data_IF_721957200713
#
_entry.id   IF_721957200713
#
_cell.length_a   1.000
_cell.length_b   1.000
_cell.length_c   1.000
_cell.angle_alpha   90.00
_cell.angle_beta   90.00
_cell.angle_gamma   90.00
#
_symmetry.space_group_name_H-M   'P 1'
#
loop_
_entity.id
_entity.type
_entity.pdbx_description
1 polymer ?
#
# COMPACT_ATOMS: atom_id res chain seq x y z
N UNK A 1 19.39 32.09 19.16
CA UNK A 1 18.18 31.70 18.96
C UNK A 1 18.02 30.36 18.77
N UNK A 2 16.79 29.64 19.09
CA UNK A 2 17.05 28.13 18.97
C UNK A 2 16.79 28.30 17.61
N UNK A 3 17.38 26.96 17.01
CA UNK A 3 16.98 26.37 15.89
C UNK A 3 15.65 25.53 15.83
N UNK A 4 14.84 26.82 14.57
CA UNK A 4 13.38 26.01 14.73
C UNK A 4 13.69 24.51 13.52
N UNK A 5 13.10 24.00 14.54
CA UNK A 5 13.07 22.14 13.73
C UNK A 5 12.53 22.43 12.27
N UNK A 6 12.91 21.31 11.44
CA UNK A 6 12.32 21.32 9.90
C UNK A 6 10.50 21.51 10.37
N UNK A 7 10.24 20.35 10.66
CA UNK A 7 8.89 20.44 11.06
C UNK A 7 7.72 21.71 11.35
N UNK A 8 8.49 22.69 12.77
CA UNK A 8 7.70 23.40 12.68
C UNK A 8 8.02 24.67 11.54
N UNK A 9 9.33 24.79 11.06
CA UNK A 9 9.54 25.73 9.50
C UNK A 9 8.79 25.21 8.70
N UNK A 10 8.21 23.87 8.20
CA UNK A 10 7.32 23.59 7.41
C UNK A 10 5.62 24.16 7.51
N UNK A 11 5.53 23.30 9.13
CA UNK A 11 3.87 24.36 9.48
C UNK A 11 4.07 25.69 9.91
N UNK A 12 4.61 26.62 9.44
CA UNK A 12 4.74 27.98 9.43
C UNK A 12 4.61 28.36 8.25
N UNK A 13 4.88 27.75 7.45
CA UNK A 13 5.01 28.25 6.00
C UNK A 13 3.70 27.67 5.79
N UNK A 14 3.18 26.63 5.87
CA UNK A 14 1.95 26.01 5.82
C UNK A 14 0.83 26.97 6.41
N UNK A 15 0.99 27.55 7.56
CA UNK A 15 -0.22 28.51 8.17
C UNK A 15 0.02 29.82 7.17
N UNK A 16 0.91 30.48 6.84
CA UNK A 16 0.97 31.31 5.64
C UNK A 16 0.32 31.58 4.02
N UNK A 17 0.45 29.65 3.62
CA UNK A 17 -0.14 29.61 2.89
C UNK A 17 -1.78 29.76 2.79
N UNK A 18 -2.17 28.99 4.01
CA UNK A 18 -3.36 28.75 4.28
C UNK A 18 -4.15 29.93 5.28
N UNK A 19 -3.57 30.67 5.38
CA UNK A 19 -4.72 32.49 5.18
C UNK A 19 -5.11 32.87 4.08
N UNK A 20 -4.36 32.59 2.68
CA UNK A 20 -4.98 33.01 1.63
C UNK A 20 -5.89 32.30 1.08
N UNK A 21 -5.78 31.24 1.40
CA UNK A 21 -6.43 29.91 0.30
C UNK A 21 -8.25 30.50 0.51
N UNK A 22 -8.83 30.74 -0.39
CA UNK A 22 -10.18 30.08 -0.69
C UNK A 22 -10.68 28.89 -0.20
N UNK A 23 -11.80 28.70 0.46
CA UNK A 23 -12.24 27.84 1.01
C UNK A 23 -12.40 26.86 0.10
N UNK A 24 -13.06 27.42 -1.14
CA UNK A 24 -12.76 25.62 -2.52
C UNK A 24 -11.28 25.02 -2.21
N UNK A 25 -10.28 26.15 -2.62
CA UNK A 25 -9.30 25.30 -2.31
C UNK A 25 -8.61 24.81 -1.21
N UNK A 26 -8.82 25.10 -0.25
CA UNK A 26 -8.78 24.28 0.75
C UNK A 26 -9.34 22.94 0.80
N UNK A 27 -10.80 22.79 0.78
CA UNK A 27 -11.46 21.42 0.34
C UNK A 27 -10.99 20.92 -0.59
N UNK A 28 -10.13 21.75 -1.81
CA UNK A 28 -9.67 20.58 -2.82
C UNK A 28 -8.38 19.92 -2.51
N UNK A 29 -7.91 20.81 -1.29
CA UNK A 29 -6.36 19.80 -0.40
C UNK A 29 -7.18 18.86 -0.17
N UNK A 30 -8.68 18.36 0.71
CA UNK A 30 -8.88 17.16 1.37
C UNK A 30 -9.42 16.43 0.47
N UNK A 31 -9.09 16.33 -1.05
CA UNK A 31 -9.69 15.46 -2.18
C UNK A 31 -8.38 14.93 -3.02
N UNK A 32 -8.41 13.65 -3.15
CA UNK A 32 -7.52 13.05 -3.90
C UNK A 32 -8.04 12.10 -4.94
N UNK A 33 -8.08 12.32 -6.34
CA UNK A 33 -8.25 11.50 -7.30
C UNK A 33 -7.40 10.22 -7.99
N UNK A 34 -8.42 8.92 -8.59
CA UNK A 34 -7.47 8.15 -9.34
C UNK A 34 -7.67 8.24 -10.66
N UNK A 35 -6.84 7.13 -11.43
CA UNK A 35 -6.77 7.26 -12.60
C UNK A 35 -7.89 6.96 -13.25
N UNK A 36 -9.33 6.01 -12.86
CA UNK A 36 -10.08 5.82 -13.26
C UNK A 36 -11.05 6.88 -13.81
N UNK A 37 -11.16 8.19 -13.03
CA UNK A 37 -11.64 9.31 -13.40
C UNK A 37 -11.08 10.15 -14.64
N UNK A 38 -9.60 9.58 -15.48
CA UNK A 38 -8.94 10.14 -16.08
C UNK A 38 -8.94 9.53 -17.12
N UNK A 39 -9.39 8.36 -17.75
CA UNK A 39 -9.29 7.60 -19.18
C UNK A 39 -9.62 8.37 -20.33
N UNK A 40 -10.71 9.50 -20.09
CA UNK A 40 -11.19 9.65 -21.69
C UNK A 40 -11.77 11.54 -21.46
N UNK A 41 -11.94 11.74 -20.18
CA UNK A 41 -12.53 13.53 -20.44
C UNK A 41 -11.65 14.55 -19.57
N UNK A 42 -10.53 14.82 -19.78
CA UNK A 42 -9.65 16.00 -19.51
C UNK A 42 -10.52 17.10 -19.18
N UNK A 43 -11.69 17.72 -19.51
CA UNK A 43 -12.31 18.72 -19.91
C UNK A 43 -12.98 18.79 -18.42
N UNK A 44 -13.59 17.57 -18.20
CA UNK A 44 -13.85 17.66 -16.74
C UNK A 44 -13.31 18.07 -15.60
N UNK A 45 -11.82 18.21 -15.83
CA UNK A 45 -11.43 18.75 -14.80
C UNK A 45 -10.32 19.85 -15.05
N UNK A 46 -10.27 20.81 -16.15
CA UNK A 46 -9.67 21.75 -15.96
C UNK A 46 -10.35 22.85 -15.34
N UNK A 47 -11.58 22.85 -15.13
CA UNK A 47 -12.35 23.92 -14.14
C UNK A 47 -11.52 23.22 -12.66
N UNK A 48 -11.45 21.82 -12.20
CA UNK A 48 -10.87 21.53 -10.83
C UNK A 48 -9.53 22.06 -10.54
N UNK A 49 -8.68 22.28 -11.74
CA UNK A 49 -7.40 22.76 -12.01
C UNK A 49 -7.61 24.23 -11.48
N UNK A 50 -8.28 25.16 -12.05
CA UNK A 50 -8.35 26.73 -11.78
C UNK A 50 -9.04 27.08 -10.78
N UNK A 51 -9.72 26.15 -10.27
CA UNK A 51 -10.53 26.82 -8.78
C UNK A 51 -9.93 25.52 -7.58
N UNK A 52 -8.59 25.16 -7.74
CA UNK A 52 -7.75 24.36 -7.62
C UNK A 52 -8.88 23.46 -5.91
N UNK A 53 -9.40 22.65 -6.88
CA UNK A 53 -10.12 21.66 -6.34
C UNK A 53 -9.06 20.17 -6.07
N UNK A 54 -8.03 20.14 -5.95
CA UNK A 54 -7.29 18.83 -6.31
C UNK A 54 -5.64 19.23 -5.31
N UNK A 55 -6.05 18.13 -4.20
CA UNK A 55 -4.86 17.86 -3.22
C UNK A 55 -4.05 17.05 -3.74
N UNK A 56 -4.40 15.70 -4.59
CA UNK A 56 -3.85 14.72 -4.31
C UNK A 56 -3.83 13.87 -5.36
N UNK A 57 -3.64 12.81 -6.14
CA UNK A 57 -3.77 11.79 -7.17
C UNK A 57 -3.18 10.67 -7.00
N UNK A 58 -3.97 9.49 -7.27
CA UNK A 58 -3.75 7.92 -7.03
C UNK A 58 -2.91 7.12 -8.75
N UNK A 59 -2.07 6.99 -8.21
CA UNK A 59 -1.75 5.93 -9.21
C UNK A 59 -1.45 5.78 -10.98
N UNK A 60 -1.10 7.51 -10.93
CA UNK A 60 -0.28 7.78 -11.96
C UNK A 60 1.38 7.37 -12.23
N UNK A 61 2.21 6.96 -12.74
CA UNK A 61 3.22 6.09 -13.04
C UNK A 61 4.01 6.69 -14.00
N UNK A 62 3.57 7.75 -15.09
CA UNK A 62 4.04 8.39 -16.24
C UNK A 62 4.47 9.42 -15.16
N UNK A 63 6.19 9.63 -15.75
CA UNK A 63 6.73 11.01 -14.98
C UNK A 63 6.61 12.34 -16.19
N UNK A 64 6.24 12.04 -17.25
CA UNK A 64 5.92 13.37 -18.18
C UNK A 64 4.53 13.85 -17.66
N UNK A 65 3.56 12.50 -17.98
CA UNK A 65 2.30 12.97 -17.27
C UNK A 65 1.81 13.76 -15.91
N UNK A 66 2.64 13.69 -14.76
CA UNK A 66 3.06 13.91 -13.68
C UNK A 66 3.32 14.92 -14.12
N UNK A 67 4.49 15.52 -14.43
CA UNK A 67 5.02 17.42 -15.29
C UNK A 67 3.64 17.97 -15.59
N UNK A 68 3.15 17.41 -16.37
CA UNK A 68 2.35 17.95 -17.49
C UNK A 68 1.03 18.54 -16.02
N UNK A 69 0.08 17.72 -15.64
CA UNK A 69 -0.71 17.34 -14.29
C UNK A 69 -0.22 18.68 -13.34
N UNK A 70 1.21 18.28 -13.00
CA UNK A 70 2.12 19.27 -12.00
C UNK A 70 2.00 20.97 -12.53
N UNK A 71 2.39 21.02 -13.68
CA UNK A 71 2.33 22.29 -14.44
C UNK A 71 1.01 23.15 -14.36
N UNK A 72 0.24 22.46 -14.75
CA UNK A 72 -1.06 22.65 -15.29
C UNK A 72 -1.76 23.68 -14.01
N UNK A 73 -1.64 22.65 -12.61
CA UNK A 73 -2.42 22.84 -11.40
C UNK A 73 -1.27 23.83 -10.88
N UNK A 74 0.19 24.62 -11.15
CA UNK A 74 0.94 25.25 -10.38
C UNK A 74 0.59 26.93 -11.22
N UNK A 75 0.47 26.77 -12.58
CA UNK A 75 -0.38 27.83 -13.62
C UNK A 75 -1.38 28.37 -13.01
N UNK A 76 -2.41 27.30 -13.21
CA UNK A 76 -3.68 27.68 -13.29
C UNK A 76 -4.60 27.95 -11.83
N UNK A 77 -3.88 26.90 -10.73
CA UNK A 77 -4.67 27.40 -9.15
C UNK A 77 -4.22 28.43 -8.75
N UNK A 78 -5.54 28.99 -8.03
CA UNK A 78 -4.96 30.47 -7.92
C UNK A 78 -3.60 30.59 -6.42
N UNK A 79 -3.53 29.56 -5.84
CA UNK A 79 -2.15 29.48 -4.71
C UNK A 79 -1.11 28.63 -5.14
N UNK A 80 -0.99 28.49 -6.53
CA UNK A 80 -0.31 27.59 -7.33
C UNK A 80 0.43 26.14 -6.14
N UNK A 81 -0.48 25.73 -6.04
CA UNK A 81 -0.30 24.23 -4.95
C UNK A 81 0.16 22.60 -6.07
N UNK A 82 1.41 22.69 -5.73
CA UNK A 82 1.54 21.27 -6.82
C UNK A 82 0.19 19.67 -5.68
N UNK A 83 0.00 18.99 -6.60
CA UNK A 83 -0.59 17.50 -6.53
C UNK A 83 0.48 16.61 -5.23
N UNK A 84 -0.38 16.07 -4.62
CA UNK A 84 0.81 14.96 -3.82
C UNK A 84 0.49 13.58 -4.92
N UNK A 85 1.50 13.13 -5.43
CA UNK A 85 1.43 11.65 -6.23
C UNK A 85 1.60 10.58 -5.40
N UNK A 86 0.35 9.58 -5.37
CA UNK A 86 0.38 8.13 -4.71
C UNK A 86 0.23 7.31 -5.50
N UNK A 87 0.91 6.13 -4.32
CA UNK A 87 0.37 5.01 -5.29
C UNK A 87 0.61 3.91 -4.05
N UNK A 88 0.69 2.71 -4.33
CA UNK A 88 0.44 1.49 -3.37
C UNK A 88 1.80 0.29 -3.64
N UNK A 89 2.99 0.90 -3.61
CA UNK A 89 4.13 0.78 -3.43
C UNK A 89 4.26 -0.53 -1.97
N UNK A 90 3.93 -1.56 -2.28
CA UNK A 90 3.90 -2.71 -1.23
C UNK A 90 4.63 -3.61 -0.54
N UNK A 91 5.24 -4.13 -1.92
CA UNK A 91 6.59 -4.94 -1.98
C UNK A 91 7.48 -4.73 -3.53
N UNK A 92 7.60 -3.55 -3.44
CA UNK A 92 8.51 -2.96 -4.91
C UNK A 92 7.63 -2.30 -5.66
N UNK A 93 8.89 -1.34 -6.97
CA UNK A 93 7.81 -0.58 -7.21
C UNK A 93 8.34 -1.00 -8.91
N UNK A 94 9.61 -1.32 -9.46
CA UNK A 94 9.75 -1.82 -10.57
C UNK A 94 10.74 -3.50 -10.55
N UNK A 95 11.33 -3.17 -9.00
CA UNK A 95 11.79 -3.97 -8.74
C UNK A 95 11.55 -4.66 -8.04
N UNK A 96 10.22 -6.28 -7.96
CA UNK A 96 9.17 -6.86 -7.00
C UNK A 96 9.97 -7.44 -5.76
N UNK A 97 9.80 -7.43 -4.87
CA UNK A 97 10.66 -8.06 -3.73
C UNK A 97 9.55 -9.35 -3.36
N UNK A 98 9.92 -9.99 -2.67
CA UNK A 98 9.03 -11.07 -1.95
C UNK A 98 7.54 -10.65 -1.32
N UNK A 99 6.56 -10.90 -1.16
CA UNK A 99 5.08 -10.46 -0.33
C UNK A 99 5.57 -10.00 0.78
N UNK A 100 4.94 -9.21 1.91
CA UNK A 100 5.28 -8.91 3.02
C UNK A 100 4.78 -10.34 3.97
N UNK A 101 4.19 -11.07 3.81
CA UNK A 101 3.93 -12.07 4.52
C UNK A 101 5.38 -12.77 4.94
N UNK A 102 5.72 -13.31 3.28
CA UNK A 102 7.14 -13.97 2.75
C UNK A 102 8.24 -13.39 3.45
N UNK A 103 8.17 -11.59 3.33
CA UNK A 103 9.62 -10.82 3.76
C UNK A 103 9.05 -11.26 5.37
N UNK A 104 8.59 -11.33 6.29
CA UNK A 104 8.16 -12.04 7.91
C UNK A 104 8.92 -13.26 8.10
N UNK A 105 8.57 -14.01 7.06
CA UNK A 105 9.86 -15.19 7.06
C UNK A 105 10.82 -15.11 7.55
N UNK A 106 11.59 -14.55 6.95
CA UNK A 106 13.35 -13.90 7.33
C UNK A 106 13.22 -13.80 8.67
N UNK A 107 12.45 -12.92 10.04
CA UNK A 107 12.48 -12.73 10.88
C UNK A 107 13.40 -11.79 10.66
N UNK A 108 13.58 -10.92 9.59
CA UNK A 108 14.76 -10.13 9.39
C UNK A 108 14.38 -8.79 9.22
N UNK A 109 13.67 -7.59 10.17
CA UNK A 109 13.61 -6.69 9.71
C UNK A 109 14.43 -5.27 9.27
N UNK A 110 15.50 -5.48 8.87
CA UNK A 110 16.46 -4.80 8.13
C UNK A 110 16.77 -5.26 7.24
N UNK A 111 16.19 -6.40 6.97
CA UNK A 111 16.20 -6.45 5.12
C UNK A 111 15.11 -5.88 4.39
N UNK A 112 13.84 -5.83 5.00
CA UNK A 112 12.39 -5.20 5.12
C UNK A 112 12.71 -3.65 4.63
N UNK A 113 13.38 -3.01 6.02
CA UNK A 113 13.86 -1.74 5.60
C UNK A 113 14.88 -1.23 4.47
N UNK A 114 15.62 -2.02 4.04
CA UNK A 114 16.44 -2.56 3.01
C UNK A 114 15.92 -2.07 1.52
N UNK A 115 15.10 -3.29 1.47
CA UNK A 115 13.53 -3.70 -0.13
C UNK A 115 12.68 -2.28 0.09
N UNK A 116 11.95 -1.44 0.94
CA UNK A 116 11.48 -0.70 1.24
C UNK A 116 12.04 0.83 0.71
N UNK A 117 13.38 0.84 1.38
CA UNK A 117 14.29 2.00 0.84
C UNK A 117 14.36 2.22 -0.63
N UNK A 118 14.60 1.00 -1.53
CA UNK A 118 15.03 0.85 -3.06
C UNK A 118 13.57 1.00 -3.56
N UNK A 119 12.39 0.42 -3.02
CA UNK A 119 11.29 0.93 -3.79
C UNK A 119 10.89 1.89 -3.45
N UNK A 120 10.90 2.64 -2.87
CA UNK A 120 10.86 4.45 -2.60
C UNK A 120 11.52 5.14 -3.08
N UNK A 121 12.98 4.76 -3.85
CA UNK A 121 14.04 5.33 -4.14
C UNK A 121 13.04 4.66 -6.00
N UNK A 122 13.16 4.19 -6.08
CA UNK A 122 12.17 3.83 -7.59
C UNK A 122 11.08 4.50 -7.84
N UNK A 123 10.40 4.47 -7.27
CA UNK A 123 8.78 5.39 -7.22
C UNK A 123 9.71 6.91 -7.00
N UNK A 124 10.31 7.10 -6.45
CA UNK A 124 10.22 8.99 -5.85
C UNK A 124 11.12 9.53 -7.48
N UNK A 125 11.54 8.40 -8.40
CA UNK A 125 12.06 8.42 -9.64
C UNK A 125 10.92 8.52 -10.47
N UNK A 126 9.80 7.75 -10.45
CA UNK A 126 8.61 8.11 -11.19
C UNK A 126 8.31 9.15 -10.96
N UNK A 127 7.85 10.28 -9.46
CA UNK A 127 7.14 11.15 -9.24
C UNK A 127 6.42 10.69 -7.98
N UNK A 128 6.30 9.64 -7.77
CA UNK A 128 5.48 9.77 -6.54
C UNK A 128 6.57 10.29 -5.15
N UNK A 129 5.52 10.45 -4.54
CA UNK A 129 5.70 11.24 -2.87
C UNK A 129 5.48 10.57 -2.10
N UNK A 130 4.21 9.95 -1.92
CA UNK A 130 3.23 9.31 -1.16
C UNK A 130 3.19 7.43 -1.69
N UNK A 131 3.35 6.50 -0.32
CA UNK A 131 2.72 5.16 -0.78
C UNK A 131 1.78 5.17 0.50
N UNK A 132 1.08 3.84 -0.14
CA UNK A 132 -0.01 3.49 0.90
C UNK A 132 0.56 2.37 1.86
N UNK A 133 1.70 2.19 1.94
CA UNK A 133 2.65 1.53 2.81
C UNK A 133 3.31 2.03 3.84
N UNK A 134 3.41 1.34 4.89
CA UNK A 134 2.74 -0.24 5.23
C UNK A 134 1.41 -0.84 5.60
N UNK A 135 1.17 -2.15 5.23
CA UNK A 135 0.30 -2.39 5.60
C UNK A 135 0.63 -3.22 7.22
N UNK A 136 0.02 -3.14 7.89
CA UNK A 136 0.26 -3.64 9.50
C UNK A 136 -0.47 -4.30 10.17
N UNK A 137 -1.48 -4.74 9.33
CA UNK A 137 -3.42 -5.36 9.72
C UNK A 137 -2.63 -6.84 10.52
N UNK A 138 -3.07 -7.25 12.12
CA UNK A 138 -2.44 -8.47 12.07
C UNK A 138 -4.00 -9.42 11.93
N UNK A 139 -3.08 -10.08 11.33
CA UNK A 139 -4.04 -11.43 10.14
C UNK A 139 -3.83 -12.48 10.72
N UNK A 140 -5.00 -13.35 11.59
CA UNK A 140 -4.58 -14.76 12.28
C UNK A 140 -5.46 -16.07 11.30
N UNK A 141 -6.51 -15.47 10.07
CA UNK A 141 -7.21 -16.22 9.60
C UNK A 141 -6.89 -16.26 8.07
N UNK A 142 -6.64 -17.02 7.83
CA UNK A 142 -5.76 -17.36 6.44
C UNK A 142 -6.58 -17.62 5.41
N UNK A 143 -7.86 -17.11 5.34
CA UNK A 143 -9.12 -17.12 4.42
C UNK A 143 -9.32 -15.69 3.57
N UNK A 144 -7.98 -14.92 4.69
CA UNK A 144 -8.47 -13.44 4.60
C UNK A 144 -7.65 -13.16 3.35
N UNK A 145 -7.82 -12.74 1.60
CA UNK A 145 -7.06 -12.30 0.96
C UNK A 145 -6.12 -11.22 1.18
N UNK A 146 -6.38 -10.38 1.89
CA UNK A 146 -5.26 -9.64 1.97
C UNK A 146 -3.96 -9.69 2.81
N UNK A 147 -3.72 -11.04 3.62
CA UNK A 147 -3.28 -11.75 4.87
C UNK A 147 -1.81 -11.46 3.99
N UNK A 148 -1.37 -11.88 2.50
CA UNK A 148 -0.42 -11.49 1.86
C UNK A 148 0.06 -9.90 2.04
N UNK A 149 -0.57 -9.14 2.30
CA UNK A 149 -0.13 -7.55 2.28
C UNK A 149 0.51 -7.04 3.89
N UNK A 150 0.63 -8.04 4.77
CA UNK A 150 1.21 -7.70 6.06
C UNK A 150 1.98 -8.96 6.88
N UNK A 151 2.72 -8.16 7.53
CA UNK A 151 3.58 -9.22 8.41
C UNK A 151 3.20 -10.22 9.56
N UNK A 152 1.77 -10.73 9.21
CA UNK A 152 1.40 -12.21 9.48
C UNK A 152 0.79 -11.82 10.69
N UNK A 153 0.51 -12.65 11.71
CA UNK A 153 -0.15 -12.77 13.04
C UNK A 153 0.57 -12.83 14.65
N UNK A 154 1.88 -12.46 14.29
CA UNK A 154 2.64 -12.48 15.53
C UNK A 154 2.33 -10.57 16.07
N UNK A 155 2.27 -10.09 16.93
CA UNK A 155 1.97 -8.66 17.66
C UNK A 155 3.13 -7.86 17.28
N UNK A 156 4.18 -9.01 18.31
CA UNK A 156 5.69 -7.97 18.32
C UNK A 156 6.57 -8.10 17.15
N UNK A 157 6.45 -9.12 16.02
CA UNK A 157 6.96 -8.88 15.10
C UNK A 157 6.75 -8.21 13.98
N UNK A 158 5.33 -8.51 13.97
CA UNK A 158 4.67 -7.26 13.05
C UNK A 158 5.06 -5.47 13.67
N UNK A 159 5.34 -5.32 14.52
CA UNK A 159 5.89 -4.11 15.53
C UNK A 159 7.28 -3.55 14.57
N UNK A 160 8.20 -4.83 14.93
CA UNK A 160 9.57 -4.31 14.10
C UNK A 160 9.26 -4.12 12.66
N UNK A 161 8.62 -5.44 12.22
CA UNK A 161 8.42 -4.98 10.70
C UNK A 161 7.78 -3.68 9.91
N UNK A 162 6.76 -3.16 11.21
CA UNK A 162 6.15 -1.72 11.08
C UNK A 162 7.10 -0.75 11.17
N UNK A 163 8.11 -0.92 11.98
CA UNK A 163 9.46 0.45 12.26
C UNK A 163 9.77 0.22 10.96
N UNK A 164 10.74 -0.97 10.46
CA UNK A 164 11.70 -0.85 9.49
C UNK A 164 11.20 -0.34 8.74
N UNK A 165 9.29 -0.70 8.00
CA UNK A 165 8.90 -0.27 6.78
C UNK A 165 8.66 1.26 6.84
N UNK A 166 8.29 1.93 7.41
CA UNK A 166 8.19 3.07 7.63
C UNK A 166 10.08 3.78 7.57
N UNK A 167 10.80 3.23 8.49
CA UNK A 167 11.89 3.84 8.30
C UNK A 167 12.52 3.60 6.18
N UNK A 168 12.30 2.46 6.12
CA UNK A 168 12.78 2.43 4.57
C UNK A 168 12.00 2.74 3.71
N UNK A 169 10.63 3.37 4.15
CA UNK A 169 10.03 3.95 3.15
C UNK A 169 10.01 5.49 3.41
N UNK A 170 10.66 6.13 4.54
CA UNK A 170 10.41 7.28 4.81
C UNK A 170 11.65 8.13 5.03
N UNK A 171 13.02 6.92 5.18
CA UNK A 171 14.10 7.71 6.07
C UNK A 171 14.11 7.63 7.42
N UNK A 172 14.81 8.31 7.78
CA UNK A 172 14.98 8.74 9.47
C UNK A 172 14.43 10.15 9.86
N UNK A 173 14.27 10.89 8.93
CA UNK A 173 13.22 11.97 8.97
C UNK A 173 12.60 12.41 7.64
N UNK A 174 11.18 13.15 7.80
CA UNK A 174 10.38 13.09 6.15
C UNK A 174 11.15 14.10 5.73
N UNK A 175 11.10 14.02 4.25
CA UNK A 175 11.68 14.74 3.06
C UNK A 175 12.89 14.48 2.79
N UNK A 176 13.53 13.04 2.92
CA UNK A 176 14.80 13.04 2.86
C UNK A 176 14.93 12.36 1.23
N UNK A 177 15.76 12.82 0.27
CA UNK A 177 15.59 12.37 -0.96
C UNK A 177 16.02 10.87 -1.33
N UNK A 178 14.99 10.40 -2.20
CA UNK A 178 15.03 9.34 -2.43
C UNK A 178 14.11 8.81 -1.75
N UNK A 179 13.16 9.18 -0.62
CA UNK A 179 12.27 8.86 0.08
C UNK A 179 10.66 8.79 -0.33
N UNK A 180 9.96 8.19 -0.06
CA UNK A 180 8.36 8.42 0.19
C UNK A 180 7.49 9.09 1.36
N UNK A 181 6.79 9.32 2.14
CA UNK A 181 5.63 9.72 3.17
C UNK A 181 4.90 8.25 3.05
N UNK A 182 5.30 7.86 4.39
CA UNK A 182 4.43 6.39 4.31
C UNK A 182 2.78 6.37 5.27
N UNK A 183 1.99 5.63 4.89
CA UNK A 183 0.82 5.33 5.25
C UNK A 183 1.07 4.29 5.89
N UNK A 184 0.96 4.49 7.34
CA UNK A 184 0.05 2.22 7.86
C UNK A 184 -1.26 2.35 7.68
N UNK A 185 -1.67 1.40 7.16
CA UNK A 185 -3.17 0.78 7.03
C UNK A 185 -3.13 -0.80 7.60
N UNK A 186 -4.55 -0.67 7.70
CA UNK A 186 -5.73 0.10 7.72
C UNK A 186 -6.33 -0.19 9.39
N UNK A 187 -6.69 1.49 9.33
CA UNK A 187 -6.48 1.63 10.89
C UNK A 187 -8.11 1.83 11.12
N UNK A 188 -8.54 0.28 11.77
CA UNK A 188 -7.80 -0.50 12.60
C UNK A 188 -8.64 -1.88 12.80
N UNK A 189 -7.98 -2.90 12.47
CA UNK A 189 -8.15 -4.33 13.17
C UNK A 189 -8.94 -4.84 12.01
N UNK A 190 -8.71 -4.81 11.12
CA UNK A 190 -9.06 -4.98 9.73
C UNK A 190 -8.63 -7.18 9.28
N UNK A 191 -7.11 -6.71 9.61
CA UNK A 191 -6.91 -8.51 10.30
C UNK A 191 -8.03 -9.46 10.77
N UNK A 192 -8.79 -8.82 11.40
CA UNK A 192 -9.68 -9.49 11.82
C UNK A 192 -11.44 -10.02 11.79
N UNK A 193 -11.73 -9.47 10.21
CA UNK A 193 -13.00 -9.66 10.14
C UNK A 193 -13.08 -11.10 10.08
N UNK A 194 -14.28 -10.81 10.52
CA UNK A 194 -15.50 -12.45 10.47
C UNK A 194 -15.28 -13.38 9.32
N UNK A 195 -14.91 -14.65 9.29
CA UNK A 195 -14.53 -15.38 8.71
C UNK A 195 -13.58 -15.46 7.87
N UNK A 196 -12.87 -14.38 7.90
CA UNK A 196 -11.64 -13.57 6.89
C UNK A 196 -12.27 -13.65 5.56
N UNK A 197 -13.36 -12.82 5.95
CA UNK A 197 -13.95 -12.29 4.35
C UNK A 197 -13.93 -11.08 3.96
N UNK A 198 -13.60 -10.67 3.23
CA UNK A 198 -12.89 -9.20 2.86
C UNK A 198 -14.22 -8.31 3.11
N UNK A 199 -14.20 -7.00 3.89
CA UNK A 199 -14.87 -5.98 4.03
C UNK A 199 -16.07 -6.29 4.67
N UNK A 200 -15.90 -7.29 5.92
CA UNK A 200 -16.84 -7.75 6.55
C UNK A 200 -16.59 -7.08 8.35
N UNK A 201 -17.48 -7.18 8.79
CA UNK A 201 -17.70 -6.64 10.39
C UNK A 201 -16.20 -7.29 11.17
N UNK A 202 -15.84 -6.28 12.42
CA UNK A 202 -15.49 -6.99 13.44
C UNK A 202 -15.85 -6.66 14.48
N UNK A 203 -15.86 -7.40 15.56
CA UNK A 203 -16.64 -7.47 17.03
C UNK A 203 -15.05 -8.08 18.05
N UNK A 204 -14.85 -6.93 19.19
CA UNK A 204 -14.07 -7.47 19.76
C UNK A 204 -13.79 -6.36 21.06
N UNK A 205 -13.47 -7.01 21.93
CA UNK A 205 -12.70 -6.43 23.36
C UNK A 205 -11.84 -5.37 22.90
N UNK A 206 -12.06 -4.31 24.06
CA UNK A 206 -10.79 -3.00 24.32
C UNK A 206 -10.01 -3.13 24.36
N UNK A 207 -9.32 -4.52 25.35
CA UNK A 207 -8.69 -5.45 25.79
C UNK A 207 -7.45 -6.05 24.71
N UNK A 208 -8.77 -6.67 23.75
CA UNK A 208 -7.62 -6.99 22.51
C UNK A 208 -7.41 -6.07 21.40
N UNK A 209 -8.26 -4.86 21.18
CA UNK A 209 -7.78 -3.74 20.46
C UNK A 209 -6.21 -3.38 20.50
N UNK A 210 -6.01 -3.42 21.69
CA UNK A 210 -4.85 -2.45 22.49
C UNK A 210 -3.67 -3.32 22.86
N UNK A 211 -4.01 -4.90 23.20
CA UNK A 211 -3.13 -5.80 23.23
C UNK A 211 -2.83 -6.35 21.79
N UNK A 212 -3.14 -6.70 20.41
CA UNK A 212 -3.00 -7.44 19.67
C UNK A 212 -3.19 -6.57 18.38
N UNK A 213 -4.21 -5.48 18.39
CA UNK A 213 -3.56 -4.70 16.85
C UNK A 213 -3.69 -3.24 16.60
N UNK A 214 -3.31 -2.66 17.78
CA UNK A 214 -3.08 -1.44 17.75
C UNK A 214 -1.50 -1.34 18.03
N UNK A 215 -0.59 -2.13 18.41
CA UNK A 215 0.96 -1.79 18.72
C UNK A 215 1.59 -1.86 17.78
N UNK A 216 1.28 -2.41 16.57
CA UNK A 216 1.97 -2.43 14.86
C UNK A 216 1.86 -0.62 14.69
N UNK A 217 0.48 0.02 15.00
CA UNK A 217 0.66 1.40 15.11
C UNK A 217 0.85 2.22 15.31
N UNK A 218 0.96 1.57 16.70
CA UNK A 218 1.76 2.66 17.49
C UNK A 218 3.22 2.31 17.29
N UNK A 219 3.69 1.50 16.81
CA UNK A 219 5.28 1.31 16.78
C UNK A 219 5.61 2.72 15.08
N UNK A 220 4.73 2.36 14.58
CA UNK A 220 4.60 2.84 13.08
C UNK A 220 4.77 4.41 13.08
N UNK A 221 4.09 4.85 14.07
CA UNK A 221 3.80 6.28 14.52
C UNK A 221 5.27 6.92 15.48
N UNK A 222 5.48 5.82 16.03
CA UNK A 222 6.73 6.14 16.76
C UNK A 222 7.89 6.09 16.69
N UNK A 223 7.60 5.72 14.95
CA UNK A 223 9.23 5.66 13.85
C UNK A 223 8.70 6.68 13.05
N UNK A 224 7.91 7.61 12.92
CA UNK A 224 7.33 9.02 12.60
C UNK A 224 6.76 8.66 11.30
N UNK A 225 5.85 7.58 11.23
CA UNK A 225 4.48 7.67 9.61
C UNK A 225 4.30 8.70 9.59
N UNK A 226 4.08 9.28 8.38
CA UNK A 226 3.27 10.98 8.16
C UNK A 226 1.91 10.50 7.76
N UNK A 227 1.27 9.43 7.27
CA UNK A 227 -0.12 9.08 7.25
C UNK A 227 -0.40 7.88 7.98
N UNK A 228 -1.54 7.75 7.94
CA UNK A 228 -2.44 6.31 8.01
C UNK A 228 -4.16 6.32 7.24
N UNK A 229 -4.18 5.63 7.26
CA UNK A 229 -5.46 5.18 6.56
C UNK A 229 -6.36 4.45 6.92
N UNK A 230 -7.82 4.79 7.06
CA UNK A 230 -9.02 4.39 7.45
C UNK A 230 -9.01 2.89 6.74
N UNK A 231 -9.69 1.86 7.69
CA UNK A 231 -9.85 0.41 7.48
C UNK A 231 -11.45 0.43 6.95
N UNK A 232 -11.59 -0.51 6.23
CA UNK A 232 -13.11 -0.38 5.75
C UNK A 232 -14.20 -1.34 6.68
N UNK A 233 -13.69 -2.16 7.78
CA UNK A 233 -14.11 -2.48 8.07
C UNK A 233 -14.69 -2.02 9.88
N UNK A 234 -16.07 -1.89 9.92
CA UNK A 234 -16.78 -1.94 11.20
C UNK A 234 -16.13 -2.26 12.37
N UNK A 235 -15.88 -1.83 13.39
CA UNK A 235 -15.47 -1.94 15.01
C UNK A 235 -16.58 -1.87 15.52
N UNK A 236 -17.05 -3.01 16.13
CA UNK A 236 -18.33 -2.97 17.40
C UNK A 236 -19.37 -1.82 16.57
N UNK A 237 -19.37 -2.22 15.66
CA UNK A 237 -21.03 -1.95 14.68
C UNK A 237 -20.74 0.03 14.59
N UNK A 238 -19.34 0.00 14.94
CA UNK A 238 -19.29 1.86 14.29
C UNK A 238 -18.01 1.01 13.05
N UNK A 239 -18.08 1.97 11.66
CA UNK A 239 -17.26 1.90 10.31
C UNK A 239 -15.91 2.85 10.70
N UNK A 240 -14.78 2.07 10.99
CA UNK A 240 -13.93 2.69 11.40
C UNK A 240 -13.30 3.92 10.74
N UNK A 241 -13.72 4.42 9.37
CA UNK A 241 -13.98 5.60 8.57
C UNK A 241 -14.84 6.69 9.93
N UNK A 242 -16.01 6.69 10.08
CA UNK A 242 -16.32 7.59 10.44
C UNK A 242 -16.20 6.54 12.00
N UNK A 243 -15.19 6.41 12.68
CA UNK A 243 -15.56 6.02 14.29
C UNK A 243 -14.22 7.02 15.12
N UNK A 244 -15.05 7.75 15.50
CA UNK A 244 -14.13 9.08 16.48
C UNK A 244 -13.34 8.31 17.71
N UNK A 245 -13.99 7.61 17.86
CA UNK A 245 -13.16 6.99 19.50
C UNK A 245 -11.90 6.48 18.64
N UNK A 246 -11.51 5.48 17.57
CA UNK A 246 -10.59 5.23 16.77
C UNK A 246 -9.52 6.71 16.57
N UNK A 247 -10.08 7.29 14.76
CA UNK A 247 -9.66 8.37 14.76
C UNK A 247 -9.11 9.35 15.44
N UNK A 248 -10.10 9.89 16.21
CA UNK A 248 -10.26 11.27 17.12
C UNK A 248 -9.21 11.15 18.44
N UNK A 249 -9.86 10.17 19.77
CA UNK A 249 -9.16 9.80 20.85
C UNK A 249 -7.76 8.98 20.67
N UNK A 250 -8.04 7.75 20.35
CA UNK A 250 -7.06 6.57 20.25
C UNK A 250 -5.90 7.54 19.09
N UNK A 251 -6.09 7.61 18.13
CA UNK A 251 -5.14 8.08 17.28
C UNK A 251 -4.63 9.50 17.43
N UNK A 252 -5.16 10.32 17.55
CA UNK A 252 -5.14 11.73 17.54
C UNK A 252 -4.52 12.10 19.10
N UNK A 253 -4.70 11.33 20.33
CA UNK A 253 -4.75 12.39 21.37
C UNK A 253 -4.16 11.22 22.06
N UNK A 254 -4.48 9.84 22.20
CA UNK A 254 -3.60 8.95 22.81
C UNK A 254 -2.54 8.71 22.15
N UNK A 255 -2.62 8.16 21.12
CA UNK A 255 -1.10 8.01 20.24
C UNK A 255 -0.01 9.24 19.58
N UNK A 256 -1.07 10.62 19.86
CA UNK A 256 -0.28 11.64 19.60
C UNK A 256 0.19 12.01 18.32
N UNK A 257 -0.25 11.11 17.33
CA UNK A 257 -0.34 11.60 15.55
C UNK A 257 -0.47 12.61 15.01
N UNK A 258 0.41 13.11 14.49
CA UNK A 258 0.32 14.85 14.30
C UNK A 258 0.48 14.68 12.70
N UNK A 259 0.35 14.03 11.88
CA UNK A 259 -0.02 13.51 10.10
C UNK A 259 -0.87 13.89 9.68
N UNK A 260 -1.76 13.60 8.67
CA UNK A 260 -3.24 12.77 8.57
C UNK A 260 -3.63 11.97 7.74
N UNK A 261 -5.02 11.68 8.32
CA UNK A 261 -5.52 10.84 7.55
C UNK A 261 -6.47 10.64 6.66
N UNK A 262 -6.29 9.71 5.65
CA UNK A 262 -6.91 9.45 4.74
C UNK A 262 -7.73 8.69 4.77
N UNK A 263 -9.03 8.29 4.04
CA UNK A 263 -9.93 6.84 3.85
C UNK A 263 -9.42 6.18 2.92
N UNK A 264 -9.72 4.88 2.53
CA UNK A 264 -9.54 4.00 2.12
C UNK A 264 -10.23 4.40 0.93
N UNK A 265 -10.26 3.54 -0.09
CA UNK A 265 -10.98 3.88 -1.83
C UNK A 265 -12.27 3.30 -1.44
N UNK A 266 -13.23 4.18 -1.73
CA UNK A 266 -14.55 3.93 -1.64
C UNK A 266 -15.05 3.89 -0.05
N UNK A 267 -14.23 3.96 0.73
CA UNK A 267 -14.76 3.63 2.05
C UNK A 267 -15.95 4.69 2.86
N UNK A 268 -15.62 5.82 2.70
CA UNK A 268 -16.54 6.93 3.02
C UNK A 268 -17.88 6.60 2.39
N UNK A 269 -18.21 6.26 1.05
CA UNK A 269 -19.08 5.95 0.07
C UNK A 269 -20.26 4.42 0.83
N UNK A 270 -19.04 3.78 1.48
CA UNK A 270 -19.68 2.57 1.85
C UNK A 270 -20.22 2.91 3.18
N UNK A 271 -19.97 3.66 3.78
CA UNK A 271 -20.70 4.21 5.03
C UNK A 271 -22.44 3.98 5.21
N UNK A 272 -22.71 4.34 3.58
CA UNK A 272 -24.45 4.39 3.15
C UNK A 272 -24.33 2.57 3.18
N UNK A 273 -23.78 2.41 2.69
CA UNK A 273 -24.03 0.44 2.08
C UNK A 273 -23.75 0.05 4.26
N UNK A 274 -23.17 0.32 4.87
CA UNK A 274 -23.09 -0.03 6.31
C UNK A 274 -24.26 0.32 6.87
N UNK A 275 -25.23 1.22 6.41
CA UNK A 275 -26.44 1.65 6.74
C UNK A 275 -25.88 2.93 7.86
N UNK A 276 -24.66 3.16 8.13
CA UNK A 276 -24.11 4.27 8.73
C UNK A 276 -24.28 5.74 8.47
N UNK A 277 -24.39 5.87 7.18
CA UNK A 277 -24.90 7.29 6.49
C UNK A 277 -26.12 6.84 5.53
N UNK A 278 -26.93 8.59 5.74
CA UNK A 278 -28.13 8.38 5.01
C UNK A 278 -28.07 8.51 3.25
N UNK A 279 -26.68 9.10 3.32
CA UNK A 279 -26.43 9.34 1.82
C UNK A 279 -25.03 9.98 1.61
N UNK A 280 -23.97 10.09 0.52
CA UNK A 280 -22.72 10.35 0.61
C UNK A 280 -22.16 11.89 1.03
N UNK A 281 -23.55 12.80 1.16
CA UNK A 281 -23.16 14.23 1.94
C UNK A 281 -23.10 13.96 3.25
N UNK A 282 -24.16 13.15 4.02
CA UNK A 282 -24.14 12.46 5.38
C UNK A 282 -22.50 11.77 5.77
N UNK A 283 -22.31 11.00 4.84
CA UNK A 283 -21.35 9.99 4.68
C UNK A 283 -19.80 10.44 4.83
N UNK A 284 -19.74 11.98 4.10
CA UNK A 284 -18.28 12.76 3.89
C UNK A 284 -18.35 13.63 4.96
N UNK A 285 -19.63 14.19 5.93
CA UNK A 285 -19.71 14.57 6.59
C UNK A 285 -19.08 14.28 8.11
N UNK A 286 -19.96 12.98 8.08
CA UNK A 286 -19.15 11.52 9.29
C UNK A 286 -18.05 11.26 9.46
N UNK A 287 -17.56 11.24 8.20
CA UNK A 287 -15.87 10.59 7.81
C UNK A 287 -15.09 11.67 8.23
N UNK A 288 -15.53 13.17 8.04
CA UNK A 288 -14.42 13.93 8.12
C UNK A 288 -14.80 14.35 9.94
N UNK A 289 -15.70 14.71 10.21
CA UNK A 289 -15.87 14.85 11.41
C UNK A 289 -15.56 13.48 12.86
N UNK A 290 -15.22 12.55 12.08
CA UNK A 290 -14.55 11.55 13.62
C UNK A 290 -12.95 11.62 13.22
N UNK A 291 -12.18 11.92 12.23
CA UNK A 291 -11.20 12.77 11.87
C UNK A 291 -10.52 12.28 10.66
N UNK A 292 -11.25 11.69 9.66
CA UNK A 292 -10.41 11.79 8.33
C UNK A 292 -10.33 13.32 7.28
N UNK A 293 -8.72 13.52 7.46
CA UNK A 293 -8.53 14.44 6.47
C UNK A 293 -8.83 14.57 5.07
N UNK A 294 -8.43 13.56 4.60
CA UNK A 294 -8.40 13.64 3.09
C UNK A 294 -9.17 12.14 2.82
N UNK A 295 -10.23 12.27 1.44
CA UNK A 295 -10.99 11.64 0.65
C UNK A 295 -10.11 11.07 0.14
N UNK A 296 -9.94 9.66 -0.12
CA UNK A 296 -9.41 9.01 -1.60
C UNK A 296 -10.62 8.65 -2.73
N UNK A 297 -10.26 9.12 -3.67
CA UNK A 297 -10.64 8.57 -5.18
C UNK A 297 -12.62 9.64 -4.65
N UNK A 298 -12.36 10.52 -4.74
CA UNK A 298 -13.91 10.78 -5.48
C UNK A 298 -14.09 12.56 -4.55
N UNK A 299 -15.36 13.25 -5.22
CA UNK A 299 -15.32 14.66 -5.31
C UNK A 299 -16.63 15.17 -4.01
N UNK A 300 -16.96 13.75 -3.45
CA UNK A 300 -18.14 14.50 -2.10
C UNK A 300 -17.37 15.43 -1.33
N UNK A 301 -16.27 15.84 -0.42
CA UNK A 301 -16.08 16.83 -0.21
C UNK A 301 -16.09 17.84 -0.94
N UNK A 302 -15.56 18.22 -2.27
CA UNK A 302 -15.69 19.62 -2.93
C UNK A 302 -17.25 19.93 -3.51
N UNK A 303 -18.28 18.67 -3.30
CA UNK A 303 -19.72 18.42 -3.81
C UNK A 303 -20.17 19.43 -2.31
N UNK A 304 -20.10 18.65 -1.32
CA UNK A 304 -21.07 18.84 -0.09
C UNK A 304 -20.58 20.12 0.95
N UNK A 305 -19.33 19.66 1.26
CA UNK A 305 -18.42 20.96 1.89
C UNK A 305 -18.68 22.28 1.89
N UNK A 306 -19.12 22.96 0.83
CA UNK A 306 -19.07 24.08 0.45
C UNK A 306 -20.31 24.74 1.31
N UNK A 307 -21.40 23.88 1.19
CA UNK A 307 -23.00 24.25 2.10
C UNK A 307 -22.99 23.65 3.49
N UNK A 308 -22.20 22.59 3.91
CA UNK A 308 -21.99 22.20 5.43
C UNK A 308 -21.17 23.28 6.17
N UNK A 309 -20.40 24.18 5.42
CA UNK A 309 -19.74 25.05 6.44
C UNK A 309 -20.57 26.32 6.21
N UNK A 310 -21.27 26.65 4.83
CA UNK A 310 -22.33 27.60 4.96
C UNK A 310 -23.59 27.95 6.23
N UNK A 311 -24.03 26.20 6.42
CA UNK A 311 -24.74 26.08 7.32
C UNK A 311 -24.44 25.79 8.35
N UNK A 312 -23.12 25.92 9.12
CA UNK A 312 -22.74 25.67 10.13
C UNK A 312 -22.40 23.91 10.40
N UNK A 313 -22.89 23.25 9.80
CA UNK A 313 -22.61 21.78 9.82
C UNK A 313 -21.31 21.21 9.76
N UNK A 314 -20.66 22.15 9.26
CA UNK A 314 -18.75 21.60 9.69
C UNK A 314 -17.98 22.92 9.53
N UNK A 315 -17.30 22.70 10.33
CA UNK A 315 -16.34 24.67 11.17
C UNK A 315 -15.44 24.17 9.73
N UNK A 316 -14.84 25.52 9.34
CA UNK A 316 -14.12 25.79 8.90
C UNK A 316 -12.28 25.67 9.20
N UNK A 317 -12.67 26.30 10.97
CA UNK A 317 -11.72 25.87 11.80
C UNK A 317 -10.84 24.07 11.42
N UNK A 318 -12.09 23.22 11.57
CA UNK A 318 -11.72 21.98 11.69
C UNK A 318 -11.12 21.47 9.97
N UNK A 319 -11.57 22.32 8.72
CA UNK A 319 -10.95 22.16 7.78
C UNK A 319 -9.37 22.84 7.85
N UNK A 320 -8.92 23.73 8.53
CA UNK A 320 -8.23 24.46 8.51
C UNK A 320 -7.29 23.56 9.19
N UNK A 321 -7.46 22.51 10.26
CA UNK A 321 -6.85 22.27 10.63
C UNK A 321 -6.49 20.71 10.15
N UNK A 322 -6.80 20.51 9.25
CA UNK A 322 -7.00 19.14 8.13
C UNK A 322 -5.47 19.55 7.19
N UNK A 323 -6.21 21.10 6.55
CA UNK A 323 -5.33 21.19 5.17
C UNK A 323 -3.92 21.71 5.87
N UNK A 324 -3.78 22.18 6.89
CA UNK A 324 -2.71 22.34 7.40
C UNK A 324 -1.67 21.39 7.61
N UNK A 325 -2.15 20.14 8.02
CA UNK A 325 -1.23 19.11 8.32
C UNK A 325 -1.07 18.65 7.08
N UNK A 326 -1.47 18.34 6.00
CA UNK A 326 -1.79 18.14 4.96
C UNK A 326 -0.26 19.11 4.04
N UNK A 327 -0.86 20.39 3.93
CA UNK A 327 0.17 21.48 3.13
C UNK A 327 1.71 21.15 4.20
N UNK A 328 1.47 21.09 5.55
CA UNK A 328 3.25 20.43 6.25
C UNK A 328 3.58 19.58 6.06
N UNK A 329 2.98 18.42 5.22
CA UNK A 329 3.67 16.94 4.99
C UNK A 329 4.08 17.84 3.47
N UNK A 330 3.40 18.06 2.53
CA UNK A 330 3.87 18.66 1.36
C UNK A 330 5.50 19.92 1.11
N UNK A 331 5.11 20.61 2.08
CA UNK A 331 6.55 21.29 2.61
C UNK A 331 7.24 20.84 3.22
N UNK A 332 7.55 19.66 4.14
CA UNK A 332 8.40 18.78 4.57
C UNK A 332 9.07 17.81 3.21
N UNK A 333 8.16 17.49 2.77
CA UNK A 333 8.90 16.64 1.74
C UNK A 333 9.39 17.71 0.34
N UNK A 334 9.40 19.24 0.80
CA UNK A 334 10.06 19.86 -0.64
C UNK A 334 9.11 19.85 -1.86
N UNK A 335 7.99 19.25 -1.77
CA UNK A 335 7.11 19.26 -2.62
C UNK A 335 6.76 20.72 -3.25
N UNK A 336 6.42 21.85 -2.40
CA UNK A 336 6.24 23.18 -2.77
C UNK A 336 7.43 23.99 -3.63
N UNK A 337 8.49 23.56 -3.08
CA UNK A 337 9.52 24.05 -3.94
C UNK A 337 9.95 23.56 -4.66
N UNK A 338 10.23 21.97 -5.39
CA UNK A 338 11.05 21.74 -6.51
C UNK A 338 9.57 20.06 -6.51
N UNK A 339 8.91 20.43 -7.24
CA UNK A 339 7.59 19.61 -7.51
C UNK A 339 7.82 19.00 -9.09
N UNK A 340 8.98 19.60 -9.60
CA UNK A 340 9.31 18.97 -11.10
C UNK A 340 9.86 17.52 -10.86
N UNK A 341 9.09 16.59 -11.63
CA UNK A 341 10.11 15.21 -12.09
C UNK A 341 11.19 15.56 -13.34
N UNK A 342 12.63 14.97 -13.22
CA UNK A 342 13.31 14.96 -14.34
C UNK A 342 12.91 13.95 -15.22
N UNK A 343 12.69 14.02 -16.65
CA UNK A 343 12.60 13.11 -17.19
C UNK A 343 13.45 12.41 -18.02
N UNK A 344 14.66 13.26 -18.33
CA UNK A 344 15.61 12.50 -18.90
C UNK A 344 16.53 11.87 -17.65
N UNK A 345 16.54 12.16 -16.61
CA UNK A 345 17.00 11.00 -15.48
C UNK A 345 17.46 9.63 -16.11
N UNK A 346 18.29 8.95 -16.23
CA UNK A 346 18.31 7.88 -16.11
C UNK A 346 18.92 7.29 -14.94
N UNK A 347 17.04 6.29 -14.69
CA UNK A 347 17.32 6.07 -13.89
C UNK A 347 17.99 4.64 -13.44
N UNK A 348 18.63 3.81 -12.64
CA UNK A 348 18.58 3.13 -12.29
C UNK A 348 17.87 1.87 -11.60
N UNK A 349 16.91 1.77 -12.92
CA UNK A 349 15.62 0.68 -12.95
C UNK A 349 16.79 -0.85 -12.27
N UNK A 350 15.83 -1.78 -11.58
CA UNK A 350 16.57 -2.84 -11.81
C UNK A 350 17.85 -3.21 -11.74
N UNK A 351 18.83 -2.08 -10.89
CA UNK A 351 19.64 -2.01 -10.72
C UNK A 351 20.89 -3.37 -10.21
N UNK A 352 22.08 -3.31 -10.57
CA UNK A 352 22.41 -5.01 -9.68
C UNK A 352 22.17 -4.85 -8.25
N UNK A 353 22.39 -3.90 -7.61
CA UNK A 353 21.87 -4.06 -5.85
C UNK A 353 20.50 -4.35 -5.82
N UNK A 354 19.62 -3.41 -6.43
CA UNK A 354 18.25 -4.05 -6.14
C UNK A 354 17.73 -5.34 -6.75
N UNK A 355 18.40 -5.87 -7.78
CA UNK A 355 18.30 -7.05 -8.02
C UNK A 355 18.79 -8.39 -7.40
N UNK A 356 20.07 -7.33 -6.62
CA UNK A 356 20.88 -8.63 -5.63
C UNK A 356 19.83 -8.70 -4.03
N UNK A 357 19.71 -7.38 -3.78
CA UNK A 357 18.54 -6.87 -2.52
C UNK A 357 17.25 -7.92 -2.57
N UNK A 358 16.52 -8.15 -4.29
CA UNK A 358 15.25 -9.13 -4.50
C UNK A 358 16.00 -10.54 -4.06
N UNK A 359 16.59 -11.20 -4.57
CA UNK A 359 17.26 -12.13 -4.61
C UNK A 359 17.45 -12.48 -2.97
N UNK A 360 18.15 -11.84 -2.29
CA UNK A 360 18.65 -11.74 -0.79
C UNK A 360 17.32 -12.34 -0.13
N UNK A 361 16.62 -11.04 -0.26
CA UNK A 361 14.83 -11.12 0.26
C UNK A 361 14.27 -12.25 -0.16
N UNK A 362 14.37 -13.19 -1.08
CA UNK A 362 13.50 -13.80 -1.30
C UNK A 362 14.37 -15.11 -0.35
N UNK A 363 15.63 -15.69 -0.82
CA UNK A 363 16.61 -16.75 0.13
C UNK A 363 15.91 -16.41 1.41
N UNK A 364 16.07 -15.09 1.95
CA UNK A 364 15.62 -15.64 3.35
C UNK A 364 14.54 -15.86 3.94
N UNK A 365 13.22 -15.52 3.08
CA UNK A 365 11.95 -15.81 3.12
C UNK A 365 11.62 -17.24 3.08
N UNK A 366 12.52 -18.19 2.83
CA UNK A 366 12.12 -19.40 2.65
C UNK A 366 12.18 -20.14 3.57
N UNK A 367 11.07 -21.42 4.08
CA UNK A 367 11.00 -21.72 5.67
C UNK A 367 11.38 -23.10 4.67
N UNK A 368 12.23 -23.97 5.23
CA UNK A 368 12.32 -25.75 5.68
C UNK A 368 11.49 -26.59 6.52
N UNK A 369 10.27 -26.28 6.34
CA UNK A 369 9.44 -27.81 6.87
C UNK A 369 10.07 -28.77 7.47
N UNK A 370 10.39 -29.61 6.29
CA UNK A 370 10.82 -31.26 6.72
C UNK A 370 11.94 -31.38 5.22
N UNK A 371 12.77 -31.88 6.15
CA UNK A 371 13.74 -32.35 5.07
C UNK A 371 14.44 -33.71 5.43
N UNK A 372 14.20 -34.75 4.90
CA UNK A 372 15.16 -36.13 4.89
C UNK A 372 16.16 -36.34 4.56
N UNK A 373 17.60 -35.74 4.50
CA UNK A 373 18.11 -35.41 3.42
C UNK A 373 18.57 -35.18 2.44
N UNK A 374 16.96 -34.79 1.31
CA UNK A 374 17.01 -34.73 0.15
C UNK A 374 17.85 -33.21 -0.44
N UNK A 375 17.41 -32.73 0.44
CA UNK A 375 18.21 -31.22 0.59
C UNK A 375 19.19 -30.95 1.08
N UNK A 376 20.71 -30.57 0.77
CA UNK A 376 20.53 -29.27 -1.15
C UNK A 376 20.96 -30.46 -1.30
N UNK A 377 20.04 -30.21 -3.03
CA UNK A 377 19.88 -31.12 -4.16
C UNK A 377 21.33 -31.38 -4.67
N UNK A 378 21.58 -32.84 -4.70
CA UNK A 378 22.88 -33.24 -5.49
C UNK A 378 23.03 -33.06 -7.21
N UNK A 379 23.50 -34.10 -7.71
CA UNK A 379 23.71 -34.30 -9.11
C UNK A 379 22.47 -35.65 -9.57
N UNK A 380 21.55 -35.42 -10.20
CA UNK A 380 21.06 -35.79 -10.91
C UNK A 380 20.48 -35.35 -12.70
N UNK A 381 20.46 -37.00 -12.85
CA UNK A 381 20.70 -36.75 -14.61
C UNK A 381 19.21 -36.43 -14.99
N UNK A 382 18.10 -36.88 -14.31
CA UNK A 382 17.11 -36.34 -14.45
C UNK A 382 16.06 -36.02 -13.21
N UNK A 383 15.33 -34.59 -13.70
CA UNK A 383 14.89 -34.25 -12.64
C UNK A 383 13.42 -33.76 -13.32
N UNK A 384 12.31 -34.42 -12.89
CA UNK A 384 10.70 -34.14 -12.97
C UNK A 384 10.49 -32.69 -12.22
N UNK A 385 10.00 -31.93 -12.88
CA UNK A 385 9.36 -30.34 -12.16
C UNK A 385 7.84 -30.39 -12.92
N UNK A 386 7.01 -30.68 -11.79
CA UNK A 386 5.40 -30.47 -11.95
C UNK A 386 4.91 -29.70 -11.31
N UNK A 387 3.57 -29.47 -11.73
CA UNK A 387 2.60 -28.57 -10.79
C UNK A 387 2.92 -27.03 -11.31
N UNK A 388 1.42 -26.53 -11.31
CA UNK A 388 1.36 -24.90 -12.29
C UNK A 388 2.24 -23.84 -11.81
N UNK A 389 2.43 -23.92 -10.62
CA UNK A 389 3.81 -22.80 -10.67
C UNK A 389 5.08 -23.08 -11.21
N UNK A 390 5.33 -24.29 -12.08
CA UNK A 390 6.60 -24.66 -12.76
C UNK A 390 6.98 -23.63 -13.84
N UNK A 391 6.38 -23.15 -14.89
CA UNK A 391 6.85 -22.02 -15.80
C UNK A 391 5.93 -20.69 -15.45
N UNK A 392 5.18 -20.63 -14.45
CA UNK A 392 4.01 -19.46 -13.84
C UNK A 392 5.28 -18.27 -13.50
N UNK A 393 5.01 -17.08 -14.58
CA UNK A 393 5.32 -15.93 -14.09
C UNK A 393 4.60 -14.90 -13.78
N UNK A 394 3.66 -14.84 -13.62
CA UNK A 394 2.61 -13.89 -13.07
C UNK A 394 2.01 -14.31 -12.22
N UNK A 395 1.62 -15.05 -11.56
CA UNK A 395 1.48 -15.80 -9.64
C UNK A 395 2.25 -15.97 -8.75
N UNK A 396 3.08 -15.84 -9.68
CA UNK A 396 4.80 -15.85 -8.50
C UNK A 396 4.90 -14.38 -8.12
N UNK A 397 4.37 -13.36 -9.00
CA UNK A 397 4.63 -12.10 -8.43
C UNK A 397 3.90 -11.84 -7.18
N UNK A 398 2.48 -11.88 -7.08
CA UNK A 398 1.45 -11.72 -6.06
C UNK A 398 1.42 -10.65 -6.19
N UNK A 399 -0.05 -10.41 -5.77
CA UNK A 399 -1.10 -8.99 -5.99
C UNK A 399 -0.15 -7.93 -5.56
N UNK A 400 -0.47 -6.45 -6.02
CA UNK A 400 0.34 -5.48 -5.28
C UNK A 400 1.55 -5.11 -5.80
N UNK A 401 2.50 -5.65 -7.40
CA UNK A 401 3.45 -5.54 -7.80
C UNK A 401 3.93 -4.31 -8.65
N UNK A 402 2.80 -3.44 -8.19
CA UNK A 402 3.10 -1.94 -8.76
C UNK A 402 3.05 -2.27 -10.14
N UNK A 403 4.44 -1.51 -10.84
CA UNK A 403 5.10 -1.72 -11.93
C UNK A 403 6.00 -2.41 -12.36
N UNK A 404 5.83 -3.66 -11.61
CA UNK A 404 6.96 -4.78 -11.96
C UNK A 404 6.54 -5.31 -12.98
N UNK A 405 7.46 -5.85 -14.09
CA UNK A 405 7.48 -6.49 -15.00
C UNK A 405 7.34 -8.41 -15.32
N UNK A 406 6.34 -8.79 -15.66
CA UNK A 406 6.53 -10.37 -16.13
C UNK A 406 7.64 -10.82 -16.55
N UNK A 407 7.56 -10.39 -17.29
CA UNK A 407 9.06 -10.58 -17.99
C UNK A 407 10.21 -10.80 -17.36
N UNK A 408 10.39 -10.34 -16.71
CA UNK A 408 11.58 -10.58 -15.97
C UNK A 408 11.80 -11.54 -14.61
N UNK A 409 10.52 -12.08 -14.23
CA UNK A 409 10.13 -12.98 -13.33
C UNK A 409 10.85 -14.57 -14.06
N UNK A 410 11.92 -14.99 -12.83
CA UNK A 410 13.18 -16.21 -13.32
C UNK A 410 11.79 -17.30 -12.63
N UNK A 411 11.53 -18.45 -13.68
CA UNK A 411 10.58 -19.40 -13.51
C UNK A 411 11.24 -20.74 -12.45
N UNK A 412 10.93 -21.42 -11.70
CA UNK A 412 10.90 -22.69 -11.09
C UNK A 412 12.12 -23.36 -11.87
N UNK A 413 11.62 -23.45 -13.46
CA UNK A 413 12.23 -23.81 -14.64
C UNK A 413 13.74 -23.53 -15.28
N UNK A 414 13.22 -21.97 -15.08
CA UNK A 414 14.39 -21.43 -15.78
C UNK A 414 15.98 -21.76 -14.39
N UNK A 415 15.41 -21.12 -13.15
CA UNK A 415 16.10 -21.36 -11.81
C UNK A 415 16.73 -22.69 -11.98
N UNK A 416 15.96 -23.72 -12.31
CA UNK A 416 16.53 -24.75 -12.35
C UNK A 416 17.63 -25.58 -13.24
N UNK A 417 17.36 -24.98 -14.09
CA UNK A 417 18.32 -25.08 -15.31
C UNK A 417 20.09 -24.14 -15.54
N UNK A 418 19.63 -23.05 -14.77
CA UNK A 418 21.03 -21.98 -14.43
C UNK A 418 21.79 -22.68 -13.92
N UNK A 419 21.14 -23.82 -12.70
CA UNK A 419 22.13 -24.42 -11.57
C UNK A 419 22.32 -26.05 -11.87
N UNK A 420 21.36 -26.59 -12.87
CA UNK A 420 21.58 -27.79 -13.42
C UNK A 420 21.70 -27.90 -14.97
N UNK A 421 22.51 -26.78 -15.55
CA UNK A 421 22.61 -27.12 -17.48
C UNK A 421 22.93 -28.18 -17.58
N UNK A 422 23.46 -29.69 -17.12
CA UNK A 422 23.72 -30.79 -17.60
C UNK A 422 22.45 -32.15 -17.67
N UNK A 423 21.42 -31.18 -16.81
CA UNK A 423 20.16 -32.00 -15.98
C UNK A 423 19.26 -32.13 -17.08
N UNK A 424 18.44 -33.58 -17.48
CA UNK A 424 17.59 -33.37 -18.53
C UNK A 424 16.46 -32.74 -17.37
N UNK A 425 15.35 -32.05 -17.72
CA UNK A 425 14.08 -31.77 -16.92
C UNK A 425 12.99 -31.70 -17.80
N UNK A 426 12.56 -32.30 -17.16
CA UNK A 426 11.30 -32.58 -17.90
C UNK A 426 9.71 -31.86 -17.32
N UNK A 427 8.51 -31.02 -17.95
CA UNK A 427 7.62 -30.02 -17.07
C UNK A 427 6.92 -30.55 -17.49
N UNK A 428 5.73 -30.78 -16.66
CA UNK A 428 4.55 -30.79 -16.55
C UNK A 428 3.81 -30.20 -15.80
N UNK A 429 2.48 -29.08 -16.08
CA UNK A 429 1.53 -28.83 -14.61
C UNK A 429 0.57 -29.20 -14.31
N UNK A 430 0.46 -30.44 -14.85
CA UNK A 430 -0.23 -31.33 -14.12
C UNK A 430 -2.13 -31.14 -14.32
N UNK A 431 -2.24 -29.51 -13.41
CA UNK A 431 -3.68 -29.23 -13.18
C UNK A 431 -3.34 -27.99 -13.23
N UNK A 432 -4.63 -26.69 -13.42
CA UNK A 432 -4.32 -26.11 -14.03
C UNK A 432 -5.24 -25.02 -12.44
N UNK A 433 -4.55 -23.41 -12.20
CA UNK A 433 -4.80 -22.70 -11.07
C UNK A 433 -6.06 -22.27 -10.87
N UNK A 434 -6.74 -21.91 -12.17
CA UNK A 434 -7.83 -21.54 -12.54
C UNK A 434 -9.43 -22.45 -12.33
N UNK A 435 -9.46 -23.23 -13.02
CA UNK A 435 -10.35 -24.41 -12.88
C UNK A 435 -10.12 -25.79 -12.24
N UNK A 436 -11.09 -26.49 -11.94
CA UNK A 436 -10.66 -28.10 -11.83
C UNK A 436 -10.08 -28.96 -12.57
N UNK A 437 -9.31 -28.44 -14.20
CA UNK A 437 -9.08 -29.32 -14.80
C UNK A 437 -7.72 -30.26 -14.06
N UNK A 438 -8.11 -31.21 -13.77
CA UNK A 438 -6.56 -32.08 -13.89
C UNK A 438 -6.38 -33.08 -14.62
N UNK A 439 -6.74 -32.97 -15.72
CA UNK A 439 -6.00 -34.23 -16.76
C UNK A 439 -4.59 -34.28 -17.23
N UNK A 440 -4.06 -33.19 -16.78
CA UNK A 440 -2.25 -33.75 -17.00
C UNK A 440 -1.80 -34.39 -15.93
N UNK A 441 -2.26 -34.33 -15.00
CA UNK A 441 -1.75 -35.40 -13.92
C UNK A 441 -1.31 -37.02 -14.39
N UNK A 442 -1.99 -37.43 -15.36
CA UNK A 442 -1.80 -38.55 -15.58
C UNK A 442 -0.18 -38.44 -16.44
N UNK A 443 0.24 -37.49 -17.11
CA UNK A 443 0.94 -37.20 -17.62
C UNK A 443 2.51 -37.05 -16.74
N UNK A 444 1.64 -36.16 -15.70
CA UNK A 444 2.82 -35.81 -14.69
C UNK A 444 3.14 -36.60 -13.83
N UNK A 445 2.56 -37.91 -13.68
CA UNK A 445 2.92 -39.31 -12.85
C UNK A 445 3.82 -39.85 -13.34
N UNK A 446 3.66 -40.09 -15.18
CA UNK A 446 4.81 -40.83 -15.76
C UNK A 446 5.99 -40.07 -16.04
N UNK A 447 5.95 -38.72 -16.40
CA UNK A 447 7.49 -37.98 -16.45
C UNK A 447 8.20 -38.15 -14.35
N UNK A 448 7.29 -38.34 -13.97
CA UNK A 448 7.94 -38.89 -11.59
C UNK A 448 8.49 -39.77 -12.21
N UNK A 449 7.72 -40.67 -12.97
CA UNK A 449 8.49 -42.18 -12.78
C UNK A 449 9.39 -42.75 -13.16
N UNK A 450 9.63 -41.46 -14.56
CA UNK A 450 10.74 -41.34 -15.64
C UNK A 450 12.16 -40.92 -14.95
N UNK A 451 11.55 -39.99 -13.76
CA UNK A 451 12.72 -39.05 -13.04
C UNK A 451 13.79 -39.39 -11.86
N UNK A 452 14.69 -39.68 -11.63
CA UNK A 452 15.73 -39.77 -10.26
C UNK A 452 15.09 -38.62 -9.50
N UNK A 453 14.64 -37.74 -9.19
CA UNK A 453 14.23 -36.62 -8.50
C UNK A 453 12.63 -35.83 -9.06
N UNK A 454 11.73 -35.86 -8.10
CA UNK A 454 10.77 -34.88 -8.54
C UNK A 454 10.52 -33.15 -7.77
N UNK A 455 10.33 -32.48 -8.04
CA UNK A 455 9.60 -31.25 -7.81
C UNK A 455 8.84 -31.38 -7.85
N UNK A 456 7.70 -30.88 -6.88
CA UNK A 456 6.06 -30.17 -6.95
C UNK A 456 6.00 -28.66 -7.07
N UNK A 457 5.75 -27.82 -7.88
CA UNK A 457 5.77 -26.59 -7.85
C UNK A 457 4.46 -26.62 -8.00
N UNK A 458 3.84 -25.64 -6.43
CA UNK A 458 2.52 -25.18 -6.45
C UNK A 458 2.43 -23.89 -5.37
N UNK A 459 1.30 -23.62 -5.62
CA UNK A 459 0.97 -22.23 -5.10
C UNK A 459 -0.42 -21.88 -5.69
N UNK A 460 -0.47 -20.23 -4.63
CA UNK A 460 -1.86 -19.79 -5.00
C UNK A 460 -2.03 -18.92 -6.43
N UNK A 461 -3.26 -18.72 -6.98
CA UNK A 461 -3.27 -17.70 -8.73
C UNK A 461 -3.36 -16.40 -7.60
N UNK A 462 -2.95 -15.65 -8.83
CA UNK A 462 -2.62 -14.32 -8.15
C UNK A 462 -4.59 -13.28 -7.89
N UNK A 463 -5.09 -14.18 -8.69
CA UNK A 463 -6.82 -13.66 -8.37
C UNK A 463 -7.70 -14.48 -7.33
N UNK A 464 -6.94 -14.83 -6.35
CA UNK A 464 -7.59 -16.03 -5.16
C UNK A 464 -7.04 -15.32 -3.99
N UNK A 465 -6.17 -14.62 -3.95
CA UNK A 465 -5.97 -13.66 -2.94
C UNK A 465 -5.23 -11.95 -3.15
N UNK A 466 -4.93 -11.26 -2.49
CA UNK A 466 -5.71 -9.60 -2.30
C UNK A 466 -6.65 -9.50 -1.68
N UNK A 467 -6.78 -8.02 -2.54
CA UNK A 467 -8.23 -7.46 -1.82
C UNK A 467 -9.41 -7.76 -2.72
N UNK A 468 -10.85 -7.62 -1.80
CA UNK A 468 -11.83 -8.52 -2.26
C UNK A 468 -11.77 -9.79 -2.65
N UNK A 469 -10.41 -10.14 -2.19
CA UNK A 469 -10.63 -12.12 -1.98
C UNK A 469 -11.23 -12.53 -0.58
N UNK A 470 -11.71 -13.72 -0.84
CA UNK A 470 -11.63 -14.81 0.12
C UNK A 470 -11.90 -16.01 -0.23
N UNK A 471 -10.99 -17.17 0.56
CA UNK A 471 -11.20 -18.25 0.55
C UNK A 471 -11.94 -19.11 1.49
N UNK A 472 -12.68 -20.02 1.06
CA UNK A 472 -13.28 -21.26 1.88
C UNK A 472 -12.70 -22.34 1.77
N UNK A 473 -11.46 -23.06 1.51
CA UNK A 473 -10.58 -23.65 1.14
C UNK A 473 -8.96 -23.36 1.70
N UNK A 474 -8.72 -24.40 2.54
CA UNK A 474 -7.02 -23.94 2.97
C UNK A 474 -6.34 -24.83 2.29
N UNK A 475 -6.56 -25.34 0.44
CA UNK A 475 -5.77 -26.19 -0.32
C UNK A 475 -4.89 -25.48 -1.39
N UNK A 476 -4.10 -25.80 -1.49
CA UNK A 476 -3.38 -25.42 -2.73
C UNK A 476 -3.58 -26.42 -4.23
#
# INVERSE_FOLDING_TARGET
MSEISKFENARRRASKLLEKMTLTEKIGQLSQFGTSIYSDDHKAFEDHFAEGKIGSYLTIRDRKRINEIQSELVEKSPNHIPALFADDVIHGYKTTFPIPLAQSCSWDPEMTEKCCAISAKEAYRDGIRWTFAPMVDIARDPRWGRIMEGYGEDTFLCRCFARAAVKGYQGNEIGEKDRLLSCMKHFIAYGAVVGGKDYNSVDMSMQQLYDIYLPPFREGIDAGAATVMTAFNDLNGVPSTANKMLLTDILRKELGFKGFVVSDDGAVEELVNHGYAENEGDAGKKAFNAGVDMLMSGDIFNDHFPEFVKNGEISEEKINESVLSILTMKFLIGLMDDWKVDENEDTAFFAPEHLSAARESAEHSFVLLENDGVLPLGKHDKIALVGPMARNKRDVMGPWECVGEEERTVTVEEGLKRVFPETKISVCEGCDLETDDISGICEAVEIAKSADLVIVAVGQRHGTVGEAASTTRLRL
#
